data_IF_914358398898
#
_entry.id   IF_914358398898
#
_cell.length_a   1.000
_cell.length_b   1.000
_cell.length_c   1.000
_cell.angle_alpha   90.00
_cell.angle_beta   90.00
_cell.angle_gamma   90.00
#
_symmetry.space_group_name_H-M   'P 1'
#
loop_
_entity.id
_entity.type
_entity.pdbx_description
1 polymer ?
#
# COMPACT_ATOMS: atom_id res chain seq x y z
N UNK A 1 -1.53 61.22 78.79
CA UNK A 1 -1.56 61.52 77.46
C UNK A 1 -0.86 60.13 76.26
N UNK A 2 -1.91 59.32 75.84
CA UNK A 2 -1.22 58.09 75.35
C UNK A 2 -1.53 58.22 73.75
N UNK A 3 -0.13 58.20 73.37
CA UNK A 3 -0.10 58.30 71.62
C UNK A 3 -0.54 56.89 71.33
N UNK A 4 -1.76 56.61 70.51
CA UNK A 4 -2.05 55.57 69.38
C UNK A 4 -1.39 56.03 68.64
N UNK A 5 0.30 55.39 68.31
CA UNK A 5 0.66 54.98 66.95
C UNK A 5 -0.17 54.11 66.36
N UNK A 6 -1.01 54.12 65.01
CA UNK A 6 -1.66 53.74 64.31
C UNK A 6 -0.46 52.80 63.68
N UNK A 7 -0.19 52.05 63.73
CA UNK A 7 0.89 50.50 62.81
C UNK A 7 0.05 50.90 61.48
N UNK A 8 0.17 51.45 60.34
CA UNK A 8 -0.45 51.21 59.26
C UNK A 8 0.21 49.89 58.75
N UNK A 9 -0.36 48.85 58.28
CA UNK A 9 0.25 47.72 57.59
C UNK A 9 0.54 48.24 56.09
N UNK A 10 1.73 48.29 55.78
CA UNK A 10 2.74 48.49 54.35
C UNK A 10 2.17 47.47 53.42
N UNK A 11 1.58 46.58 54.32
CA UNK A 11 1.17 45.28 53.27
C UNK A 11 0.03 45.54 52.55
N UNK A 12 -0.83 46.27 53.00
CA UNK A 12 -2.31 46.92 52.05
C UNK A 12 -1.77 47.55 51.54
N UNK A 13 -1.07 49.11 51.76
CA UNK A 13 -0.36 50.08 51.13
C UNK A 13 -0.01 49.28 49.95
N UNK A 14 0.87 48.61 48.75
CA UNK A 14 1.71 48.31 48.56
C UNK A 14 1.40 47.33 47.45
N UNK A 15 -0.33 47.02 47.96
CA UNK A 15 -1.03 45.53 47.35
C UNK A 15 0.19 44.41 46.47
N UNK A 16 0.89 44.33 47.40
CA UNK A 16 1.53 43.03 46.92
C UNK A 16 1.01 41.55 46.90
N UNK A 17 -0.18 41.60 47.73
CA UNK A 17 -0.71 40.10 47.42
C UNK A 17 -1.36 40.56 46.22
N UNK A 18 -2.09 41.03 45.59
CA UNK A 18 -2.88 41.33 44.17
C UNK A 18 -1.61 40.98 43.00
N UNK A 19 -1.00 41.38 43.39
CA UNK A 19 0.37 41.44 42.11
C UNK A 19 1.00 40.04 42.21
N UNK A 20 0.89 39.35 43.03
CA UNK A 20 1.78 38.27 43.65
C UNK A 20 0.47 37.03 43.20
N UNK A 21 -0.37 37.14 43.31
CA UNK A 21 -1.58 36.15 42.70
C UNK A 21 -1.71 36.33 41.12
N UNK A 22 -1.62 37.77 40.56
CA UNK A 22 -2.00 38.07 39.07
C UNK A 22 -0.47 37.64 38.65
N UNK A 23 0.17 37.55 39.18
CA UNK A 23 1.91 36.66 38.73
C UNK A 23 1.24 35.55 38.69
N UNK A 24 1.34 34.72 39.46
CA UNK A 24 1.06 33.39 39.86
C UNK A 24 -0.02 32.91 38.63
N UNK A 25 -1.27 33.24 38.74
CA UNK A 25 -2.27 33.24 37.24
C UNK A 25 -1.78 33.20 36.05
N UNK A 26 -0.73 34.58 35.62
CA UNK A 26 -0.46 34.53 34.39
C UNK A 26 0.92 33.48 34.24
N UNK A 27 1.40 33.02 35.29
CA UNK A 27 2.42 32.08 34.94
C UNK A 27 1.76 30.39 34.64
N UNK A 28 0.62 30.15 35.66
CA UNK A 28 0.01 29.02 35.32
C UNK A 28 -0.73 28.90 33.90
N UNK A 29 -1.15 30.09 33.75
CA UNK A 29 -1.71 30.33 32.16
C UNK A 29 -0.85 29.79 30.99
N UNK A 30 0.20 30.50 31.45
CA UNK A 30 1.24 30.32 30.00
C UNK A 30 2.01 28.90 30.22
N UNK A 31 2.05 28.28 31.32
CA UNK A 31 2.46 26.46 31.40
C UNK A 31 0.95 25.68 30.76
N UNK A 32 -0.22 26.29 30.83
CA UNK A 32 -1.33 25.48 30.10
C UNK A 32 -0.75 25.85 28.72
N UNK A 33 -0.75 26.88 28.23
CA UNK A 33 -0.95 27.32 26.80
C UNK A 33 0.24 26.71 26.44
N UNK A 34 1.60 26.33 26.79
CA UNK A 34 2.96 25.64 26.70
C UNK A 34 2.55 23.71 26.60
N UNK A 35 2.06 23.55 27.52
CA UNK A 35 1.27 22.01 27.64
C UNK A 35 0.18 21.91 26.28
N UNK A 36 -0.23 22.89 26.37
CA UNK A 36 -1.50 22.14 24.99
C UNK A 36 -0.56 22.36 23.76
N UNK A 37 0.37 23.23 23.64
CA UNK A 37 1.58 23.39 22.10
C UNK A 37 2.06 22.46 22.11
N UNK A 38 2.55 21.54 23.09
CA UNK A 38 3.56 20.04 22.97
C UNK A 38 2.73 19.06 23.05
N UNK A 39 1.42 18.98 23.52
CA UNK A 39 0.19 18.10 23.17
C UNK A 39 -0.03 17.89 21.61
N UNK A 40 -0.48 19.33 21.30
CA UNK A 40 -0.76 19.45 19.49
C UNK A 40 0.06 18.42 18.64
N UNK A 41 1.64 19.21 19.20
CA UNK A 41 2.72 18.95 18.61
C UNK A 41 3.34 17.39 18.67
N UNK A 42 3.14 16.69 19.46
CA UNK A 42 3.02 15.50 19.84
C UNK A 42 2.02 14.93 19.03
N UNK A 43 0.79 14.92 19.06
CA UNK A 43 -0.81 14.72 18.14
C UNK A 43 -0.19 14.86 16.90
N UNK A 44 0.55 15.84 16.17
CA UNK A 44 0.28 15.76 14.36
C UNK A 44 1.83 15.04 13.96
N UNK A 45 2.69 15.03 15.50
CA UNK A 45 3.60 13.95 14.60
C UNK A 45 3.27 12.68 14.86
N UNK A 46 2.59 12.30 15.71
CA UNK A 46 1.96 10.70 16.15
C UNK A 46 1.37 10.50 14.82
N UNK A 47 0.59 11.58 14.49
CA UNK A 47 -0.69 10.88 13.10
C UNK A 47 0.34 10.94 12.15
N UNK A 48 1.60 11.45 11.72
CA UNK A 48 2.28 11.35 10.68
C UNK A 48 3.05 10.33 10.52
N UNK A 49 3.41 9.85 11.92
CA UNK A 49 3.66 8.40 11.90
C UNK A 49 3.08 7.35 11.40
N UNK A 50 1.75 7.45 11.73
CA UNK A 50 0.62 6.62 11.42
C UNK A 50 0.43 6.48 10.01
N UNK A 51 0.21 7.75 9.58
CA UNK A 51 0.22 7.45 7.94
C UNK A 51 0.93 7.39 7.43
N UNK A 52 2.75 7.30 7.42
CA UNK A 52 3.70 7.04 6.94
C UNK A 52 3.87 5.12 7.07
N UNK A 53 3.79 5.04 8.61
CA UNK A 53 4.18 3.62 8.50
C UNK A 53 3.60 2.30 6.72
N UNK A 54 2.62 2.54 6.95
CA UNK A 54 2.11 1.76 5.86
C UNK A 54 2.11 2.11 4.42
N UNK A 55 2.72 3.31 4.06
CA UNK A 55 3.58 3.80 2.91
C UNK A 55 4.96 3.07 2.71
N UNK A 56 5.51 2.93 3.65
CA UNK A 56 7.44 2.67 4.52
C UNK A 56 7.09 1.02 3.99
N UNK A 57 6.38 0.34 4.79
CA UNK A 57 6.24 -0.99 4.80
C UNK A 57 5.59 -1.46 3.40
N UNK A 58 5.01 -0.94 2.74
CA UNK A 58 4.42 -1.40 1.65
C UNK A 58 5.47 -0.96 0.13
N UNK A 59 6.48 -0.16 0.40
CA UNK A 59 7.76 0.04 -0.79
C UNK A 59 8.63 -0.86 -0.22
N UNK A 60 8.91 -1.28 1.03
CA UNK A 60 9.98 -2.44 1.37
C UNK A 60 9.47 -3.97 0.71
N UNK A 61 8.47 -4.18 0.79
CA UNK A 61 7.59 -5.27 0.59
C UNK A 61 7.48 -5.20 -1.11
N UNK A 62 7.55 -4.35 -1.65
CA UNK A 62 7.23 -4.42 -3.53
C UNK A 62 9.09 -4.43 -3.59
N UNK A 63 9.92 -3.90 -2.96
CA UNK A 63 11.57 -4.07 -3.14
C UNK A 63 11.62 -5.51 -2.83
N UNK A 64 11.05 -6.42 -1.49
CA UNK A 64 11.07 -7.79 -1.90
C UNK A 64 11.09 -8.62 -2.24
N UNK A 65 9.60 -7.96 -2.81
CA UNK A 65 8.96 -9.35 -4.16
C UNK A 65 9.84 -9.18 -5.23
N UNK A 66 10.20 -7.93 -5.97
CA UNK A 66 11.02 -7.80 -7.23
C UNK A 66 11.86 -8.31 -7.10
N UNK A 67 12.72 -8.21 -6.10
CA UNK A 67 14.32 -8.79 -5.88
C UNK A 67 13.93 -10.30 -5.47
N UNK A 68 13.49 -10.99 -5.18
CA UNK A 68 12.70 -12.07 -5.46
C UNK A 68 13.05 -12.81 -6.91
N UNK A 69 11.99 -12.13 -8.02
CA UNK A 69 11.36 -12.38 -8.81
C UNK A 69 12.46 -12.12 -9.76
N UNK A 70 13.68 -10.75 -9.68
CA UNK A 70 14.46 -11.27 -10.44
C UNK A 70 16.31 -11.84 -9.37
N UNK A 71 15.96 -12.66 -8.59
CA UNK A 71 17.01 -13.54 -8.32
C UNK A 71 16.09 -14.82 -9.22
N UNK A 72 15.29 -15.43 -8.98
CA UNK A 72 14.53 -15.97 -9.63
C UNK A 72 14.94 -16.49 -11.18
N UNK A 73 15.00 -15.01 -11.86
CA UNK A 73 15.25 -15.19 -13.71
C UNK A 73 16.33 -15.14 -13.71
N UNK A 74 17.65 -15.06 -12.64
CA UNK A 74 18.95 -15.06 -12.85
C UNK A 74 19.39 -15.93 -12.80
N UNK A 75 18.80 -16.86 -11.67
CA UNK A 75 19.04 -18.20 -11.22
C UNK A 75 18.68 -19.23 -13.09
N UNK A 76 17.69 -19.15 -13.14
CA UNK A 76 17.48 -19.88 -14.63
C UNK A 76 18.47 -19.37 -15.93
N UNK A 77 18.56 -17.94 -15.90
CA UNK A 77 19.46 -17.92 -16.71
C UNK A 77 20.78 -18.56 -16.45
N UNK A 78 21.44 -19.06 -15.41
CA UNK A 78 22.36 -19.64 -14.88
C UNK A 78 22.44 -21.48 -15.51
N UNK A 79 21.33 -21.70 -15.11
CA UNK A 79 21.14 -23.10 -15.88
C UNK A 79 21.54 -23.31 -17.03
N UNK A 80 22.40 -24.75 -17.01
CA UNK A 80 22.86 -25.36 -17.61
C UNK A 80 22.14 -25.75 -18.73
N UNK A 81 22.35 -25.23 -20.11
CA UNK A 81 21.55 -25.45 -21.50
C UNK A 81 21.53 -27.02 -22.07
N UNK A 82 20.40 -27.78 -21.99
CA UNK A 82 19.02 -26.70 -22.43
C UNK A 82 18.02 -27.48 -20.98
N UNK A 83 18.04 -27.08 -19.81
CA UNK A 83 17.26 -27.41 -18.49
C UNK A 83 16.33 -26.51 -18.40
N UNK A 84 16.59 -25.39 -19.19
CA UNK A 84 15.28 -24.08 -18.83
C UNK A 84 13.85 -24.67 -20.02
N UNK A 85 14.45 -25.10 -21.56
CA UNK A 85 13.74 -25.29 -22.27
C UNK A 85 13.14 -27.10 -22.27
N UNK A 86 13.67 -27.50 -21.30
CA UNK A 86 13.40 -28.95 -20.91
C UNK A 86 12.02 -28.57 -20.06
N UNK A 87 12.06 -27.89 -18.84
CA UNK A 87 11.17 -27.71 -18.25
C UNK A 87 9.85 -27.39 -18.34
N UNK A 88 10.37 -25.74 -19.42
CA UNK A 88 9.34 -25.35 -20.82
C UNK A 88 8.41 -26.71 -21.55
N UNK A 89 9.13 -26.96 -21.97
CA UNK A 89 8.56 -28.84 -22.75
C UNK A 89 7.74 -29.30 -22.10
N UNK A 90 8.05 -29.96 -20.72
CA UNK A 90 7.32 -30.34 -19.65
C UNK A 90 6.41 -29.72 -19.39
N UNK A 91 6.17 -28.72 -18.85
CA UNK A 91 4.62 -27.43 -18.68
C UNK A 91 4.01 -27.60 -19.64
N UNK A 92 4.74 -27.21 -20.69
CA UNK A 92 3.52 -27.24 -22.00
C UNK A 92 2.93 -28.95 -22.42
N UNK A 93 3.75 -29.87 -22.00
CA UNK A 93 2.89 -31.08 -21.77
C UNK A 93 1.60 -31.21 -21.27
N UNK A 94 2.69 -31.09 -19.72
CA UNK A 94 1.32 -30.69 -18.73
C UNK A 94 -0.06 -29.92 -19.40
N UNK A 95 0.33 -28.82 -19.82
CA UNK A 95 -0.92 -28.12 -20.05
C UNK A 95 -1.58 -28.58 -21.48
N UNK A 96 -1.05 -29.57 -22.35
CA UNK A 96 -1.91 -30.39 -23.30
C UNK A 96 -2.39 -31.21 -22.38
N UNK A 97 -2.06 -32.26 -22.11
CA UNK A 97 -2.62 -33.13 -20.78
C UNK A 97 -4.05 -32.62 -20.21
N UNK A 98 -3.96 -31.59 -19.45
CA UNK A 98 -4.55 -31.14 -18.98
C UNK A 98 -5.86 -30.48 -19.66
N UNK A 99 -5.75 -29.99 -20.61
CA UNK A 99 -6.14 -29.42 -21.94
C UNK A 99 -7.23 -30.85 -22.36
N UNK A 100 -6.69 -32.09 -22.68
CA UNK A 100 -7.07 -32.95 -23.11
C UNK A 100 -8.18 -33.77 -22.15
N UNK A 101 -7.57 -33.83 -21.06
CA UNK A 101 -8.66 -34.27 -19.91
C UNK A 101 -10.11 -33.46 -19.26
N UNK A 102 -10.05 -32.46 -19.75
CA UNK A 102 -11.51 -31.32 -19.61
C UNK A 102 -11.16 -30.39 -18.68
N UNK A 103 -10.08 -30.39 -18.02
CA UNK A 103 -10.07 -29.74 -16.66
C UNK A 103 -11.16 -29.90 -15.40
N UNK A 104 -10.66 -31.22 -15.07
CA UNK A 104 -11.82 -31.45 -13.93
C UNK A 104 -12.05 -31.12 -12.84
N UNK A 105 -10.51 -30.85 -12.44
CA UNK A 105 -10.55 -29.96 -10.99
C UNK A 105 -9.95 -28.30 -11.52
N UNK A 106 -10.13 -27.66 -11.18
CA UNK A 106 -10.21 -26.22 -10.99
C UNK A 106 -10.28 -26.03 -9.19
N UNK A 107 -9.39 -25.83 -8.60
CA UNK A 107 -8.98 -25.68 -7.34
C UNK A 107 -9.39 -26.82 -6.45
N UNK A 108 -9.61 -27.51 -6.18
CA UNK A 108 -9.96 -28.56 -5.02
C UNK A 108 -10.79 -28.09 -4.03
N UNK A 109 -10.89 -26.86 -3.99
CA UNK A 109 -11.64 -26.03 -2.70
C UNK A 109 -12.77 -25.22 -3.55
N UNK A 110 -13.57 -24.32 -2.74
CA UNK A 110 -14.53 -24.07 -3.24
C UNK A 110 -14.57 -22.26 -3.38
N UNK A 111 -13.34 -21.66 -2.53
CA UNK A 111 -12.50 -21.07 -2.61
C UNK A 111 -10.83 -20.92 -2.65
N UNK A 112 -10.28 -20.58 -4.30
CA UNK A 112 -9.07 -20.19 -3.98
C UNK A 112 -8.65 -19.93 -3.04
N UNK A 113 -9.06 -18.81 -1.99
CA UNK A 113 -8.08 -18.19 -1.31
C UNK A 113 -8.08 -19.32 0.12
N UNK A 114 -8.77 -20.38 0.17
CA UNK A 114 -8.99 -21.13 1.31
C UNK A 114 -7.87 -22.13 1.38
N UNK A 115 -7.15 -21.89 0.69
CA UNK A 115 -6.08 -23.00 0.34
C UNK A 115 -6.17 -24.62 -0.17
N UNK A 116 -5.46 -24.55 -1.28
CA UNK A 116 -6.23 -26.03 -1.83
C UNK A 116 -5.27 -27.14 -1.04
N UNK A 117 -5.16 -28.17 -0.44
CA UNK A 117 -4.46 -29.14 0.19
C UNK A 117 -4.06 -29.70 -1.40
N UNK A 118 -4.54 -29.85 -1.83
CA UNK A 118 -4.58 -30.72 -3.46
C UNK A 118 -3.38 -30.24 -4.11
N UNK A 119 -2.84 -29.25 -4.04
CA UNK A 119 -1.85 -28.37 -4.41
C UNK A 119 -0.13 -29.07 -4.03
N UNK A 120 -0.21 -28.95 -2.62
CA UNK A 120 0.57 -29.32 -1.58
C UNK A 120 1.48 -31.15 -1.82
N UNK A 121 -0.27 -31.79 -2.29
CA UNK A 121 0.34 -33.39 -2.11
C UNK A 121 0.90 -33.27 -4.09
N UNK A 122 0.53 -32.91 -4.94
CA UNK A 122 0.80 -33.04 -6.08
C UNK A 122 2.06 -33.10 -6.30
N UNK A 123 3.31 -33.43 -6.29
CA UNK A 123 4.97 -33.73 -6.54
C UNK A 123 5.24 -33.05 -7.94
N UNK A 124 4.26 -33.80 -8.82
CA UNK A 124 4.67 -33.31 -9.91
C UNK A 124 4.19 -31.98 -10.79
N UNK A 125 3.64 -31.26 -9.99
CA UNK A 125 2.54 -29.93 -10.17
C UNK A 125 4.03 -29.02 -9.36
N UNK A 126 4.44 -29.65 -8.46
CA UNK A 126 5.19 -28.54 -7.25
C UNK A 126 6.63 -28.80 -7.78
N UNK A 127 6.67 -29.55 -8.79
CA UNK A 127 7.98 -29.61 -9.23
C UNK A 127 8.58 -29.47 -10.41
N UNK A 128 6.88 -29.20 -11.08
CA UNK A 128 7.16 -28.32 -12.94
C UNK A 128 7.41 -26.63 -12.31
N UNK A 129 8.45 -26.12 -13.09
CA UNK A 129 8.39 -24.90 -13.47
C UNK A 129 9.26 -24.35 -11.96
N UNK A 130 9.52 -25.39 -11.04
CA UNK A 130 10.47 -24.28 -9.97
C UNK A 130 11.35 -24.32 -10.19
N UNK A 131 11.65 -22.30 -10.09
CA UNK A 131 12.51 -21.92 -10.22
C UNK A 131 13.92 -22.00 -8.84
N UNK A 132 13.81 -22.55 -7.97
CA UNK A 132 14.59 -22.51 -6.43
C UNK A 132 12.96 -21.98 -5.67
N UNK A 133 13.15 -22.18 -4.16
CA UNK A 133 11.92 -21.74 -3.11
C UNK A 133 10.78 -22.01 -4.04
N UNK A 134 9.98 -22.52 -4.58
CA UNK A 134 8.83 -22.78 -5.08
C UNK A 134 8.45 -21.41 -6.09
N UNK A 135 9.07 -20.74 -6.55
CA UNK A 135 8.85 -19.65 -7.57
C UNK A 135 8.93 -20.25 -9.02
N UNK A 136 7.63 -20.79 -9.32
CA UNK A 136 7.43 -20.01 -11.44
C UNK A 136 7.78 -19.68 -12.32
N UNK A 137 8.03 -18.54 -11.90
CA UNK A 137 8.11 -17.08 -12.61
C UNK A 137 7.80 -15.51 -11.73
N UNK A 138 7.31 -15.05 -12.47
CA UNK A 138 7.05 -14.03 -12.39
C UNK A 138 5.74 -13.18 -13.31
N UNK A 139 5.26 -11.98 -12.30
CA UNK A 139 4.16 -11.13 -13.68
C UNK A 139 4.82 -9.94 -13.46
N UNK A 140 4.98 -9.15 -14.20
CA UNK A 140 4.77 -7.64 -14.57
C UNK A 140 3.55 -6.98 -14.89
N UNK A 141 3.29 -5.84 -13.89
CA UNK A 141 1.73 -5.06 -14.83
C UNK A 141 2.45 -3.57 -14.78
N UNK A 142 2.99 -2.99 -15.61
CA UNK A 142 3.72 -1.96 -15.44
C UNK A 142 2.43 -0.61 -15.08
N UNK A 143 1.71 -0.61 -15.81
CA UNK A 143 0.90 0.56 -15.48
C UNK A 143 0.73 0.64 -13.74
N UNK A 144 0.31 -0.43 -13.31
CA UNK A 144 -0.06 -0.33 -11.44
C UNK A 144 1.12 -0.88 -10.60
N UNK A 145 2.58 -0.65 -11.44
CA UNK A 145 3.52 -1.12 -10.97
C UNK A 145 3.90 -2.18 -9.91
N UNK A 146 3.34 -3.66 -10.81
CA UNK A 146 3.30 -4.50 -10.03
C UNK A 146 4.51 -5.67 -10.61
N UNK A 147 5.34 -6.24 -9.24
CA UNK A 147 6.77 -6.75 -10.39
C UNK A 147 6.66 -7.99 -8.75
N UNK A 148 5.86 -9.56 -9.32
CA UNK A 148 5.47 -10.19 -8.31
C UNK A 148 6.11 -11.85 -8.23
N UNK A 149 6.77 -11.94 -7.80
CA UNK A 149 7.13 -13.65 -8.09
C UNK A 149 5.73 -14.66 -8.15
N UNK A 150 5.69 -15.50 -9.09
CA UNK A 150 4.51 -16.48 -9.10
C UNK A 150 4.78 -18.13 -8.61
N UNK A 151 4.18 -18.15 -7.15
CA UNK A 151 4.68 -18.96 -6.74
C UNK A 151 3.87 -20.34 -7.15
N UNK A 152 3.81 -21.63 -6.62
CA UNK A 152 2.98 -22.98 -6.51
C UNK A 152 1.75 -22.83 -5.79
N UNK A 153 0.24 -22.84 -6.39
CA UNK A 153 -0.94 -23.10 -5.03
C UNK A 153 -1.02 -21.65 -4.59
N UNK A 154 -1.89 -21.51 -3.97
CA UNK A 154 -2.67 -20.56 -3.35
C UNK A 154 -3.52 -20.16 -2.19
N UNK A 155 -2.15 -20.94 -1.45
CA UNK A 155 -2.33 -21.14 0.07
C UNK A 155 -1.99 -19.48 0.77
N UNK A 156 -2.48 -19.16 1.68
CA UNK A 156 -2.51 -18.36 2.34
C UNK A 156 -1.14 -17.84 2.62
N UNK A 157 -0.17 -19.00 3.09
CA UNK A 157 1.60 -18.33 3.38
C UNK A 157 1.69 -18.19 1.85
N UNK A 158 1.73 -18.60 0.81
CA UNK A 158 1.86 -18.55 -0.84
C UNK A 158 1.65 -16.75 -1.13
N UNK A 159 0.16 -16.83 -0.79
CA UNK A 159 -0.04 -15.16 -1.06
C UNK A 159 0.15 -14.47 -0.58
N UNK A 160 1.02 -14.48 0.92
CA UNK A 160 2.01 -13.61 1.45
C UNK A 160 2.92 -13.02 1.06
N UNK A 161 3.48 -14.30 0.54
CA UNK A 161 5.07 -14.38 -0.41
C UNK A 161 4.87 -13.46 -1.57
N UNK A 162 3.66 -13.33 -2.42
CA UNK A 162 3.82 -12.90 -3.73
C UNK A 162 2.33 -13.48 -4.65
N UNK A 163 2.30 -13.64 -5.80
CA UNK A 163 1.22 -14.17 -6.48
C UNK A 163 1.64 -15.47 -6.17
N UNK A 164 0.02 -16.56 -5.87
CA UNK A 164 -0.15 -17.76 -6.88
C UNK A 164 -0.30 -18.44 -7.76
N UNK A 165 -0.10 -18.82 -8.08
CA UNK A 165 -0.88 -19.70 -9.03
C UNK A 165 -1.92 -21.01 -9.12
N UNK A 166 -3.13 -20.94 -9.20
CA UNK A 166 -4.12 -21.38 -9.19
C UNK A 166 -3.84 -23.25 -9.71
N UNK A 167 -3.89 -24.46 -8.57
CA UNK A 167 -4.12 -25.37 -9.13
C UNK A 167 -5.13 -25.70 -10.26
N UNK A 168 -4.72 -26.91 -11.05
CA UNK A 168 -6.13 -27.27 -11.97
C UNK A 168 -5.74 -26.20 -12.71
N UNK A 169 -5.47 -25.01 -13.38
CA UNK A 169 -5.20 -23.68 -14.18
C UNK A 169 -3.77 -24.51 -14.95
N UNK A 170 -3.94 -23.89 -16.10
CA UNK A 170 -2.82 -24.40 -16.88
C UNK A 170 -1.63 -23.72 -16.17
N UNK A 171 -0.43 -24.28 -16.10
CA UNK A 171 1.04 -23.67 -15.92
C UNK A 171 1.03 -22.64 -16.97
N UNK A 172 2.41 -21.23 -16.84
CA UNK A 172 1.89 -20.09 -16.99
C UNK A 172 3.26 -20.19 -18.24
N UNK A 173 2.93 -20.99 -19.07
CA UNK A 173 3.84 -21.08 -20.08
C UNK A 173 3.29 -20.41 -21.45
N UNK A 174 2.18 -20.04 -21.38
CA UNK A 174 0.93 -20.06 -22.85
C UNK A 174 1.21 -21.67 -23.72
N UNK A 175 0.43 -21.04 -24.94
CA UNK A 175 0.04 -21.86 -25.74
C UNK A 175 -1.43 -22.29 -26.43
N UNK A 176 -2.25 -22.47 -27.13
CA UNK A 176 -3.16 -22.98 -27.89
C UNK A 176 -3.41 -23.67 -26.54
N UNK A 177 -5.21 -23.66 -26.41
CA UNK A 177 -6.04 -23.97 -25.72
C UNK A 177 -5.12 -24.01 -24.16
N UNK A 178 -4.97 -22.94 -23.44
CA UNK A 178 -3.98 -22.84 -21.80
C UNK A 178 -5.02 -21.49 -21.82
N UNK A 179 -5.40 -21.69 -20.21
CA UNK A 179 -6.04 -20.65 -19.53
C UNK A 179 -4.93 -20.97 -18.23
N UNK A 180 -4.13 -20.30 -18.01
CA UNK A 180 -3.28 -19.96 -16.67
C UNK A 180 -4.33 -18.50 -15.71
N UNK A 181 -4.45 -19.23 -14.32
CA UNK A 181 -4.87 -18.06 -12.88
C UNK A 181 -3.52 -18.21 -12.48
N UNK A 182 -3.80 -16.67 -12.02
CA UNK A 182 -2.47 -15.70 -11.23
C UNK A 182 -3.69 -15.32 -9.82
N UNK A 183 -3.44 -15.60 -8.79
CA UNK A 183 -4.10 -15.11 -7.65
C UNK A 183 -2.97 -14.10 -6.68
N UNK A 184 -3.60 -13.01 -6.09
CA UNK A 184 -2.74 -11.95 -5.54
C UNK A 184 -3.60 -11.89 -4.53
N UNK A 185 -3.24 -11.43 -3.30
CA UNK A 185 -3.89 -10.06 -2.36
C UNK A 185 -4.27 -9.02 -2.40
N UNK A 186 -5.86 -8.79 -2.28
CA UNK A 186 -5.93 -7.40 -2.51
C UNK A 186 -6.02 -6.73 -0.59
N UNK A 187 -5.33 -5.50 -0.68
CA UNK A 187 -5.81 -4.48 0.75
C UNK A 187 -4.97 -4.91 2.15
N UNK A 188 -3.51 -5.83 1.62
CA UNK A 188 -2.86 -5.80 2.55
C UNK A 188 -1.75 -4.80 3.43
N UNK A 189 -1.95 -4.23 4.42
CA UNK A 189 -1.34 -3.40 4.96
C UNK A 189 0.26 -3.17 4.67
N UNK A 190 0.70 -4.56 4.75
CA UNK A 190 2.16 -4.46 4.23
C UNK A 190 3.15 -4.53 3.03
N UNK A 191 1.55 -5.14 2.14
CA UNK A 191 1.92 -4.92 0.44
C UNK A 191 1.06 -4.71 -0.67
N UNK A 192 1.46 -4.29 -1.54
CA UNK A 192 0.37 -3.53 -2.46
C UNK A 192 -0.91 -4.67 -3.23
N UNK A 193 0.72 -5.86 -3.71
CA UNK A 193 0.01 -7.18 -4.23
C UNK A 193 -1.13 -6.47 -5.51
N UNK A 194 -2.09 -7.11 -5.42
CA UNK A 194 -3.29 -6.67 -6.62
C UNK A 194 -4.05 -5.72 -6.08
N UNK A 195 -3.71 -4.81 -4.75
CA UNK A 195 -4.74 -4.13 -4.61
C UNK A 195 -4.99 -3.10 -5.81
N UNK A 196 -4.59 -2.81 -6.69
CA UNK A 196 -4.76 -1.98 -7.59
C UNK A 196 -5.37 -2.62 -8.77
N UNK A 197 -5.34 -3.94 -8.96
CA UNK A 197 -5.96 -4.61 -10.29
C UNK A 197 -7.44 -4.07 -10.87
N UNK A 198 -7.70 -3.30 -10.32
CA UNK A 198 -9.46 -2.16 -10.49
C UNK A 198 -8.81 -0.96 -11.41
N UNK A 199 -7.84 -0.68 -11.02
CA UNK A 199 -7.16 0.64 -12.28
C UNK A 199 -6.92 -0.20 -13.75
N UNK A 200 -6.98 -1.51 -13.90
CA UNK A 200 -6.65 -1.93 -15.25
C UNK A 200 -7.91 -1.80 -16.08
N UNK A 201 -7.82 -1.66 -17.30
CA UNK A 201 -8.83 -1.27 -18.54
C UNK A 201 -7.98 -2.65 -19.84
N UNK A 202 -9.76 -2.82 -20.40
CA UNK A 202 -9.41 -3.15 -21.81
C UNK A 202 -8.51 -2.49 -22.50
N UNK A 203 -7.55 -3.24 -23.40
CA UNK A 203 -6.60 -3.18 -23.99
C UNK A 203 -5.00 -2.97 -23.25
N UNK A 204 -4.93 -2.52 -21.88
CA UNK A 204 -3.83 -2.64 -21.03
C UNK A 204 -3.05 -4.06 -21.18
N UNK A 205 -1.84 -3.96 -21.19
CA UNK A 205 -1.13 -5.15 -20.91
C UNK A 205 -0.05 -5.71 -20.20
N UNK A 206 0.23 -6.73 -19.81
CA UNK A 206 0.97 -7.45 -18.27
C UNK A 206 1.55 -7.83 -19.43
N UNK A 207 2.80 -9.21 -18.33
CA UNK A 207 3.57 -10.20 -18.74
C UNK A 207 3.97 -11.12 -17.86
N UNK A 208 4.24 -11.85 -18.05
CA UNK A 208 4.32 -12.98 -17.14
C UNK A 208 6.21 -13.87 -18.15
N UNK A 209 7.18 -13.67 -16.68
CA UNK A 209 7.85 -13.91 -17.63
C UNK A 209 8.74 -16.00 -16.81
N UNK A 210 8.94 -16.88 -17.26
CA UNK A 210 8.85 -17.76 -16.86
C UNK A 210 9.98 -18.75 -17.78
N UNK A 211 11.23 -18.98 -17.22
CA UNK A 211 12.20 -20.04 -17.81
C UNK A 211 13.06 -19.35 -18.40
N UNK A 212 12.88 -18.19 -18.32
CA UNK A 212 14.13 -17.65 -19.29
C UNK A 212 12.95 -16.49 -20.68
N UNK A 213 11.70 -17.21 -20.92
CA UNK A 213 10.32 -16.20 -21.96
C UNK A 213 10.44 -15.35 -21.07
N UNK A 214 9.45 -14.51 -21.91
CA UNK A 214 8.35 -13.42 -21.52
C UNK A 214 7.49 -13.59 -22.68
N UNK A 215 6.38 -13.57 -21.96
CA UNK A 215 4.94 -13.59 -22.55
C UNK A 215 4.08 -12.54 -22.29
N UNK A 216 3.85 -11.55 -23.52
CA UNK A 216 2.97 -10.56 -23.04
C UNK A 216 1.59 -11.00 -23.58
N UNK A 217 0.48 -10.58 -22.63
CA UNK A 217 -0.87 -10.57 -22.91
C UNK A 217 -1.90 -9.18 -22.61
N UNK A 218 -2.92 -9.15 -23.58
CA UNK A 218 -3.72 -7.76 -23.71
C UNK A 218 -5.30 -8.07 -23.38
N UNK A 219 -5.15 -7.42 -22.30
CA UNK A 219 -6.56 -7.37 -21.41
C UNK A 219 -7.99 -7.02 -22.29
N UNK A 220 -8.46 -8.61 -22.35
CA UNK A 220 -10.04 -8.24 -23.44
C UNK A 220 -11.38 -8.47 -22.52
N UNK A 221 -10.90 -8.71 -21.29
CA UNK A 221 -11.97 -8.99 -20.78
C UNK A 221 -11.60 -8.77 -18.83
N UNK A 222 -13.41 -7.93 -18.57
CA UNK A 222 -12.71 -7.94 -16.78
C UNK A 222 -14.13 -7.97 -16.25
N UNK A 223 -14.16 -9.12 -15.41
CA UNK A 223 -15.71 -9.22 -14.79
C UNK A 223 -15.38 -10.12 -13.13
N UNK A 224 -17.08 -9.79 -12.25
CA UNK A 224 -16.29 -10.13 -11.05
C UNK A 224 -17.27 -11.57 -11.20
N UNK A 225 -17.31 -11.60 -10.31
CA UNK A 225 -17.75 -13.68 -10.01
C UNK A 225 -17.84 -13.81 -8.65
N UNK A 226 -18.71 -14.68 -8.09
CA UNK A 226 -18.94 -15.30 -6.71
C UNK A 226 -17.60 -16.13 -6.23
N UNK A 227 -17.29 -16.31 -4.93
CA UNK A 227 -15.70 -17.10 -4.74
C UNK A 227 -15.65 -18.69 -5.34
N UNK A 228 -17.42 -18.75 -5.64
CA UNK A 228 -17.51 -20.50 -5.73
C UNK A 228 -17.53 -20.64 -7.63
N UNK A 229 -18.16 -19.91 -8.49
CA UNK A 229 -18.12 -19.29 -9.46
C UNK A 229 -16.50 -19.73 -10.27
N UNK A 230 -15.95 -21.31 -10.89
CA UNK A 230 -15.44 -21.13 -11.34
C UNK A 230 -15.19 -21.30 -13.07
N UNK A 231 -16.24 -20.68 -13.76
CA UNK A 231 -16.78 -21.20 -15.20
C UNK A 231 -16.56 -20.23 -16.22
N UNK A 232 -15.99 -18.89 -15.74
CA UNK A 232 -14.76 -17.94 -16.48
C UNK A 232 -13.82 -18.30 -16.47
N UNK A 233 -12.47 -19.23 -15.65
CA UNK A 233 -11.87 -19.52 -15.03
C UNK A 233 -10.99 -21.19 -16.07
N UNK A 234 -12.36 -21.41 -16.77
CA UNK A 234 -12.25 -22.12 -17.75
C UNK A 234 -10.74 -22.61 -19.26
N UNK A 235 -10.49 -23.61 -19.52
CA UNK A 235 -9.80 -23.84 -20.73
C UNK A 235 -10.97 -23.65 -21.80
N UNK A 236 -10.69 -22.63 -22.64
CA UNK A 236 -11.65 -22.26 -24.21
C UNK A 236 -10.52 -22.57 -25.61
N UNK A 237 -10.96 -22.97 -25.96
CA UNK A 237 -10.37 -23.40 -27.46
C UNK A 237 -10.15 -22.90 -28.19
N UNK A 238 -8.62 -23.02 -28.32
CA UNK A 238 -8.21 -22.07 -29.51
C UNK A 238 -7.22 -21.07 -28.78
N UNK A 239 -7.89 -20.58 -27.44
CA UNK A 239 -7.44 -19.26 -26.49
C UNK A 239 -5.71 -19.63 -25.97
N UNK A 240 -4.84 -18.52 -25.90
CA UNK A 240 -3.34 -18.79 -25.02
C UNK A 240 -4.36 -17.61 -24.24
N UNK A 241 -4.74 -17.50 -22.53
CA UNK A 241 -5.30 -16.72 -22.04
C UNK A 241 -4.92 -17.26 -20.57
N UNK A 242 -4.18 -16.03 -19.61
CA UNK A 242 -4.15 -15.22 -18.22
C UNK A 242 -5.19 -14.24 -17.65
N UNK A 243 -5.88 -14.70 -16.34
CA UNK A 243 -6.64 -14.54 -15.75
C UNK A 243 -5.64 -14.15 -14.51
N UNK A 244 -5.27 -12.89 -14.19
CA UNK A 244 -4.95 -11.98 -12.80
C UNK A 244 -6.51 -12.16 -11.96
N UNK A 245 -6.52 -12.72 -10.55
CA UNK A 245 -7.59 -13.15 -10.00
C UNK A 245 -7.33 -12.17 -8.25
N UNK A 246 -8.29 -11.27 -7.63
CA UNK A 246 -8.11 -10.59 -6.49
C UNK A 246 -9.80 -10.57 -5.93
N UNK A 247 -9.80 -10.48 -4.81
CA UNK A 247 -10.72 -10.21 -3.89
C UNK A 247 -11.33 -8.79 -3.98
N UNK A 248 -12.97 -8.56 -4.08
CA UNK A 248 -13.77 -7.33 -4.15
C UNK A 248 -14.82 -7.59 -4.06
N UNK A 249 -15.56 -6.20 -3.08
CA UNK A 249 -14.70 -5.13 -3.30
C UNK A 249 -13.49 -5.08 -1.88
N UNK A 250 -12.99 -4.00 -1.93
CA UNK A 250 -11.76 -3.29 -1.23
C UNK A 250 -12.72 -3.45 0.17
N UNK A 251 -11.66 -4.28 0.95
CA UNK A 251 -12.15 -4.53 2.68
C UNK A 251 -13.67 -5.34 2.78
N UNK A 252 -13.96 -5.77 2.08
CA UNK A 252 -15.29 -6.66 2.46
C UNK A 252 -15.14 -8.19 1.54
N UNK A 253 -14.25 -7.66 0.39
CA UNK A 253 -14.09 -9.24 -0.16
C UNK A 253 -15.15 -10.42 -0.48
N UNK A 254 -16.07 -10.26 -0.65
CA UNK A 254 -17.34 -11.08 -1.18
C UNK A 254 -17.44 -11.98 -1.87
N UNK A 255 -16.22 -11.11 -3.64
CA UNK A 255 -16.48 -11.40 -4.88
C UNK A 255 -15.32 -11.59 -4.99
N UNK A 256 -14.75 -11.98 -6.27
CA UNK A 256 -13.63 -12.03 -6.79
C UNK A 256 -13.41 -11.14 -8.44
N UNK A 257 -12.75 -10.07 -8.50
CA UNK A 257 -11.94 -9.47 -9.63
C UNK A 257 -11.43 -10.29 -10.41
N UNK A 258 -11.62 -10.71 -11.91
CA UNK A 258 -11.20 -11.34 -13.07
C UNK A 258 -10.50 -10.29 -13.70
N UNK A 259 -9.78 -9.67 -14.32
CA UNK A 259 -8.56 -9.24 -14.99
C UNK A 259 -8.03 -10.35 -15.76
N UNK A 260 -8.71 -10.55 -17.32
CA UNK A 260 -8.10 -11.55 -18.12
C UNK A 260 -7.79 -11.16 -19.31
N UNK A 261 -6.50 -11.28 -20.15
CA UNK A 261 -5.93 -11.11 -20.97
C UNK A 261 -5.59 -12.27 -22.39
N UNK A 262 -5.45 -12.25 -23.22
CA UNK A 262 -5.38 -13.42 -24.51
C UNK A 262 -3.84 -12.73 -25.03
N UNK A 263 -3.23 -13.75 -25.55
CA UNK A 263 -1.70 -13.56 -25.88
C UNK A 263 -1.60 -12.46 -26.21
N UNK A 264 -1.00 -11.56 -26.87
CA UNK A 264 -0.32 -10.17 -27.68
C UNK A 264 1.16 -10.15 -27.58
N UNK A 265 1.01 -9.71 -29.20
CA UNK A 265 2.89 -8.93 -29.29
C UNK A 265 3.44 -8.09 -28.06
N UNK A 266 4.38 -8.62 -27.73
CA UNK A 266 5.08 -7.65 -27.15
C UNK A 266 5.62 -6.39 -27.70
N UNK A 267 5.11 -5.53 -27.40
CA UNK A 267 5.69 -3.92 -28.00
C UNK A 267 7.93 -4.27 -27.44
N UNK A 268 8.57 -3.51 -28.70
CA UNK A 268 9.54 -3.75 -28.86
C UNK A 268 10.47 -3.27 -27.38
N UNK A 269 9.25 -1.60 -27.25
CA UNK A 269 9.57 -0.99 -25.74
C UNK A 269 8.60 -1.78 -25.05
N UNK A 270 8.98 -2.95 -23.63
CA UNK A 270 8.70 -3.00 -22.89
C UNK A 270 8.96 -2.12 -21.48
N UNK A 271 8.72 -1.69 -21.00
CA UNK A 271 9.05 -0.67 -19.87
C UNK A 271 8.89 -1.73 -19.06
N UNK A 272 10.35 -2.13 -18.23
CA UNK A 272 10.74 -3.00 -17.65
C UNK A 272 10.03 -1.94 -16.09
N UNK A 273 9.41 -2.19 -15.36
CA UNK A 273 8.82 -2.03 -13.95
C UNK A 273 10.20 -1.80 -13.18
N UNK A 274 11.43 -2.97 -13.12
CA UNK A 274 12.56 -3.08 -12.72
C UNK A 274 13.57 -1.64 -13.25
N UNK A 275 13.45 -1.04 -14.69
CA UNK A 275 13.98 0.29 -14.91
C UNK A 275 13.53 1.35 -14.33
N UNK A 276 12.60 1.40 -14.36
CA UNK A 276 12.14 2.50 -13.32
C UNK A 276 12.37 1.99 -11.72
N UNK A 277 12.96 2.99 -11.47
CA UNK A 277 13.77 2.82 -10.10
C UNK A 277 12.37 3.21 -9.24
N UNK A 278 12.15 2.80 -7.92
CA UNK A 278 11.23 3.08 -7.11
C UNK A 278 11.22 4.35 -6.58
N UNK A 279 11.23 4.97 -7.52
CA UNK A 279 10.74 7.08 -7.09
C UNK A 279 9.46 6.94 -6.86
N UNK A 280 8.23 6.05 -6.47
CA UNK A 280 7.12 6.42 -6.25
C UNK A 280 7.13 8.20 -5.45
N UNK A 281 6.40 8.48 -5.96
CA UNK A 281 6.15 10.11 -5.31
C UNK A 281 5.69 9.88 -4.21
N UNK A 282 5.60 9.70 -3.12
CA UNK A 282 4.77 9.38 -1.51
C UNK A 282 3.73 10.05 -2.31
N UNK A 283 2.58 9.15 -2.27
CA UNK A 283 1.31 9.59 -2.09
C UNK A 283 0.79 10.99 -2.06
N UNK A 284 0.34 11.57 -2.57
CA UNK A 284 0.01 13.20 -2.59
C UNK A 284 -0.58 14.22 -1.16
N UNK A 285 -1.50 12.55 -0.79
CA UNK A 285 -1.85 13.18 0.69
C UNK A 285 -0.61 13.01 1.86
N UNK A 286 0.36 12.19 1.60
CA UNK A 286 1.39 12.30 2.42
C UNK A 286 2.37 13.36 2.89
N UNK A 287 2.39 13.58 1.44
CA UNK A 287 3.17 15.08 1.36
C UNK A 287 2.32 16.32 1.69
N UNK A 288 0.80 15.96 0.93
CA UNK A 288 0.09 16.75 1.79
C UNK A 288 0.42 17.54 3.13
N UNK A 289 0.38 16.17 3.91
CA UNK A 289 0.15 15.77 5.10
C UNK A 289 1.58 16.04 5.79
N UNK A 290 2.37 15.84 5.36
CA UNK A 290 3.62 16.62 6.31
C UNK A 290 3.92 18.36 5.61
N UNK A 291 3.16 18.90 4.21
CA UNK A 291 3.52 20.23 4.64
C UNK A 291 2.55 21.02 5.23
N UNK A 292 1.48 20.81 5.66
CA UNK A 292 0.54 20.92 6.31
C UNK A 292 0.52 20.57 7.89
N UNK A 293 1.54 20.09 7.72
CA UNK A 293 2.02 19.77 9.58
C UNK A 293 3.60 20.92 9.91
N UNK A 294 4.42 21.35 8.65
CA UNK A 294 5.18 21.79 8.39
C UNK A 294 4.58 23.62 8.57
N UNK A 295 3.53 23.64 7.87
CA UNK A 295 2.80 24.99 8.31
C UNK A 295 2.16 25.24 9.55
N UNK A 296 1.39 24.29 9.93
CA UNK A 296 0.92 24.53 11.41
C UNK A 296 1.56 24.64 12.68
N UNK A 297 2.83 23.60 12.42
CA UNK A 297 3.50 23.40 13.66
C UNK A 297 4.15 24.83 13.82
N UNK A 298 4.58 25.96 13.00
CA UNK A 298 5.24 27.42 13.97
C UNK A 298 4.15 27.87 14.21
N UNK A 299 2.62 28.14 13.61
CA UNK A 299 1.76 28.47 13.85
C UNK A 299 1.30 28.75 15.27
N UNK A 300 1.61 27.19 16.23
CA UNK A 300 1.24 26.95 17.51
C UNK A 300 2.55 27.57 18.73
N UNK A 301 3.71 28.08 18.04
CA UNK A 301 4.36 28.62 18.49
C UNK A 301 4.39 29.80 18.55
N UNK A 302 3.95 31.13 17.27
CA UNK A 302 3.96 32.23 17.74
C UNK A 302 2.88 33.11 18.92
N UNK A 303 3.92 34.00 19.22
CA UNK A 303 3.51 34.61 20.43
C UNK A 303 2.15 35.47 19.77
N UNK A 304 1.15 35.71 20.15
CA UNK A 304 0.38 36.66 20.41
C UNK A 304 0.76 37.87 19.97
N UNK A 305 0.41 38.47 18.95
CA UNK A 305 1.23 40.25 18.92
C UNK A 305 0.22 40.89 20.36
N UNK A 306 0.96 41.64 21.42
CA UNK A 306 -0.32 42.37 21.83
C UNK A 306 -0.11 43.90 20.99
N UNK A 307 -1.63 44.29 21.03
CA UNK A 307 -1.94 44.90 20.70
C UNK A 307 -1.92 46.09 21.60
N UNK A 308 -1.00 47.00 21.52
CA UNK A 308 -0.84 48.30 22.95
C UNK A 308 -1.81 48.67 22.47
N UNK A 309 -2.99 48.65 23.38
CA UNK A 309 -3.99 49.37 24.40
C UNK A 309 -3.61 50.98 24.46
N UNK A 310 -4.13 51.69 23.56
CA UNK A 310 -3.90 53.29 23.57
C UNK A 310 -4.87 53.33 24.55
N UNK A 311 -4.13 53.80 25.77
CA UNK A 311 -5.12 54.77 26.80
C UNK A 311 -5.29 56.17 26.66
N UNK A 312 -6.37 56.15 26.24
CA UNK A 312 -6.91 57.76 26.01
C UNK A 312 -6.48 58.22 27.46
N UNK A 313 -6.00 58.68 27.89
CA UNK A 313 -6.04 60.18 29.19
C UNK A 313 -6.65 61.00 28.02
N UNK A 314 -8.28 61.00 28.11
CA UNK A 314 -8.78 62.82 28.82
C UNK A 314 -8.00 63.51 29.57
N UNK A 315 -7.60 64.57 28.99
CA UNK A 315 -6.97 65.45 29.75
C UNK A 315 -8.36 66.49 30.83
N UNK A 316 -8.22 66.44 32.03
CA UNK A 316 -9.18 66.68 33.02
C UNK A 316 -9.00 68.51 32.52
N UNK A 317 -9.91 69.40 32.22
CA UNK A 317 -10.33 70.32 32.22
C UNK A 317 -10.31 71.21 32.92
N UNK A 318 -9.22 72.12 32.97
CA UNK A 318 -8.63 73.51 33.81
C UNK A 318 -10.42 74.07 34.47
N UNK A 319 -11.06 74.29 35.02
CA UNK A 319 -11.98 75.26 35.60
C UNK A 319 -11.59 76.52 35.77
N UNK A 320 -11.98 77.73 34.85
CA UNK A 320 -11.49 78.92 35.19
C UNK A 320 -12.22 79.24 36.29
N UNK A 321 -11.67 79.58 37.59
CA UNK A 321 -12.70 80.35 38.25
C UNK A 321 -12.41 81.78 37.69
N UNK A 322 -14.03 82.60 37.87
CA UNK A 322 -14.08 84.12 37.74
C UNK A 322 -14.31 84.58 38.73
N UNK A 323 -14.03 84.86 39.70
CA UNK A 323 -13.73 85.71 40.76
C UNK A 323 -14.60 87.41 40.26
N UNK A 324 -15.60 88.12 40.98
CA UNK A 324 -16.25 89.30 40.57
C UNK A 324 -15.33 90.57 40.08
#
# INVERSE_FOLDING_TARGET
MQSEGSDQDWTDVLKIDGIRKSWDMNRKSLLKKKLLSMLSVILVLSGLVVISVPVILQSASASAQSGVASRSAREVAGWPYPRAKETLKAARAYNRRLAAAGQHALGEVKDPFTGAEGSISDKKYTSTLDAGDGVMGSIEIPKIDVDLPIYHGTSESVLELGAGHLYGSSLPVGGSDTHSVITGHRGLIKALMFTRLDELKKGDSFYVKVMGETLGYRIDRISVIEPSDVSKLRIVKGEDRVTLMTCTPYGVNTHRLLVSGLRAAIPDEVPYASAVRDTRPLPGSVVAAYVLAALCVPLLFQRPVEVPRHSSRVPAGRARRRNP
#
